data_IF_626045288657
#
_entry.id   IF_626045288657
#
_cell.length_a   1.000
_cell.length_b   1.000
_cell.length_c   1.000
_cell.angle_alpha   90.00
_cell.angle_beta   90.00
_cell.angle_gamma   90.00
#
_symmetry.space_group_name_H-M   'P 1'
#
loop_
_entity.id
_entity.type
_entity.pdbx_description
1 polymer ?
#
# COMPACT_ATOMS: atom_id res chain seq x y z
N UNK A 1 -12.48 -36.36 -26.27
CA UNK A 1 -13.08 -37.14 -25.05
C UNK A 1 -14.55 -36.79 -24.95
N UNK A 2 -15.81 -37.71 -24.92
CA UNK A 2 -16.77 -38.05 -24.96
C UNK A 2 -17.20 -37.45 -24.31
N UNK A 3 -18.73 -36.59 -24.47
CA UNK A 3 -20.10 -36.27 -23.84
C UNK A 3 -20.88 -36.92 -24.08
N UNK A 4 -21.86 -37.39 -23.18
CA UNK A 4 -23.30 -38.12 -22.97
C UNK A 4 -24.67 -37.20 -22.61
N UNK A 5 -25.31 -36.59 -23.43
CA UNK A 5 -26.35 -35.99 -23.20
C UNK A 5 -27.82 -37.61 -23.88
N UNK A 6 -28.46 -37.84 -22.38
CA UNK A 6 -29.86 -37.91 -22.47
C UNK A 6 -30.36 -39.36 -23.36
N UNK A 7 -31.67 -40.23 -22.40
CA UNK A 7 -32.78 -40.59 -22.77
C UNK A 7 -33.20 -41.82 -22.14
N UNK A 8 -34.31 -42.42 -21.52
CA UNK A 8 -36.07 -41.70 -22.35
C UNK A 8 -36.41 -43.02 -21.27
N UNK A 9 -37.77 -42.93 -20.83
CA UNK A 9 -39.16 -43.43 -20.38
C UNK A 9 -38.98 -45.02 -20.07
N UNK A 10 -39.23 -45.13 -18.86
CA UNK A 10 -40.91 -45.52 -17.90
C UNK A 10 -41.41 -46.47 -18.56
N UNK A 11 -42.00 -47.28 -17.24
CA UNK A 11 -43.22 -47.86 -17.08
C UNK A 11 -43.68 -48.67 -15.95
N UNK A 12 -44.80 -48.07 -15.01
CA UNK A 12 -45.47 -48.70 -14.81
C UNK A 12 -45.80 -50.58 -14.60
N UNK A 13 -46.51 -51.40 -13.35
CA UNK A 13 -47.19 -50.64 -12.40
C UNK A 13 -47.46 -51.67 -11.64
N UNK A 14 -48.42 -52.07 -10.85
CA UNK A 14 -49.32 -53.52 -9.36
C UNK A 14 -48.47 -53.18 -8.52
N UNK A 15 -49.47 -52.66 -7.21
CA UNK A 15 -50.57 -52.73 -6.55
C UNK A 15 -50.30 -54.21 -5.75
N UNK A 16 -50.60 -54.09 -4.66
CA UNK A 16 -51.80 -54.22 -3.51
C UNK A 16 -51.75 -53.76 -2.25
N UNK A 17 -53.48 -54.31 -1.14
CA UNK A 17 -53.86 -53.76 -0.30
C UNK A 17 -53.19 -53.85 0.76
N UNK A 18 -53.11 -53.45 2.01
CA UNK A 18 -53.64 -54.02 3.42
C UNK A 18 -53.82 -52.32 4.56
N UNK A 19 -54.77 -51.89 4.45
CA UNK A 19 -55.36 -51.38 5.83
C UNK A 19 -55.26 -51.68 7.14
N UNK A 20 -54.71 -51.05 7.96
CA UNK A 20 -54.85 -51.55 9.46
C UNK A 20 -54.99 -49.53 10.01
N UNK A 21 -56.51 -49.87 10.45
CA UNK A 21 -56.37 -47.85 11.33
C UNK A 21 -55.99 -48.21 13.01
N UNK A 22 -55.67 -47.01 13.36
CA UNK A 22 -55.20 -46.59 14.68
C UNK A 22 -55.63 -47.13 15.88
N UNK A 23 -55.08 -47.26 17.23
CA UNK A 23 -55.65 -46.68 18.29
C UNK A 23 -54.95 -45.76 18.60
N UNK A 24 -55.37 -44.98 18.66
CA UNK A 24 -55.66 -43.89 19.39
C UNK A 24 -54.84 -43.69 20.85
N UNK A 25 -53.98 -43.47 21.01
CA UNK A 25 -53.24 -43.37 22.59
C UNK A 25 -52.69 -41.98 22.59
N UNK A 26 -53.81 -40.94 23.50
CA UNK A 26 -53.45 -39.84 23.57
C UNK A 26 -51.87 -39.46 24.39
N UNK A 27 -51.33 -39.23 23.71
CA UNK A 27 -49.72 -38.91 24.89
C UNK A 27 -49.66 -37.48 24.98
N UNK A 28 -50.42 -37.02 25.37
CA UNK A 28 -50.00 -35.31 26.14
C UNK A 28 -48.84 -35.19 26.12
N UNK A 29 -48.05 -34.61 25.71
CA UNK A 29 -47.02 -33.99 25.91
C UNK A 29 -46.46 -33.60 27.22
N UNK A 30 -45.89 -34.78 27.57
CA UNK A 30 -44.92 -34.90 28.86
C UNK A 30 -44.10 -34.03 28.72
N UNK A 31 -44.13 -32.97 30.12
CA UNK A 31 -43.37 -31.23 30.07
C UNK A 31 -41.79 -31.53 29.79
N UNK A 32 -41.24 -33.14 30.14
CA UNK A 32 -40.44 -33.59 30.03
C UNK A 32 -39.81 -34.14 28.47
N UNK A 33 -40.31 -34.37 27.52
CA UNK A 33 -40.18 -34.17 26.18
C UNK A 33 -39.79 -32.61 25.76
N UNK A 34 -40.76 -31.76 25.94
CA UNK A 34 -40.55 -30.05 25.44
C UNK A 34 -39.30 -29.66 26.46
N UNK A 35 -38.79 -30.05 27.73
CA UNK A 35 -37.15 -29.88 27.97
C UNK A 35 -35.78 -30.22 27.02
N UNK A 36 -36.23 -31.69 27.01
CA UNK A 36 -34.81 -32.77 26.07
C UNK A 36 -34.82 -32.03 25.07
N UNK A 37 -36.18 -31.90 23.84
CA UNK A 37 -36.10 -31.28 22.71
C UNK A 37 -35.46 -29.44 22.68
N UNK A 38 -35.76 -28.96 23.85
CA UNK A 38 -34.87 -27.65 24.06
C UNK A 38 -33.75 -27.32 23.81
N UNK A 39 -32.92 -27.97 24.84
CA UNK A 39 -31.64 -28.29 24.98
C UNK A 39 -30.68 -28.53 23.93
N UNK A 40 -31.54 -29.72 23.05
CA UNK A 40 -29.96 -29.41 21.82
C UNK A 40 -30.75 -28.16 20.52
N UNK A 41 -32.33 -27.56 20.87
CA UNK A 41 -32.36 -26.46 19.91
C UNK A 41 -31.59 -25.25 20.38
N UNK A 42 -31.37 -24.99 21.68
CA UNK A 42 -30.90 -24.17 22.57
C UNK A 42 -29.27 -23.83 21.68
N UNK A 43 -28.57 -25.32 21.88
CA UNK A 43 -26.82 -25.66 21.55
C UNK A 43 -27.05 -24.99 20.15
N UNK A 44 -27.97 -25.70 19.33
CA UNK A 44 -27.90 -25.61 17.57
C UNK A 44 -27.87 -23.97 17.71
N UNK A 45 -28.71 -23.24 18.07
CA UNK A 45 -28.58 -21.60 18.02
C UNK A 45 -27.57 -21.43 18.66
N UNK A 46 -27.02 -21.70 19.21
CA UNK A 46 -25.54 -21.04 20.25
C UNK A 46 -24.42 -21.53 18.98
N UNK A 47 -24.35 -22.80 18.21
CA UNK A 47 -23.27 -22.93 17.35
C UNK A 47 -23.67 -22.35 15.84
N UNK A 48 -24.77 -21.89 15.89
CA UNK A 48 -25.09 -20.97 14.43
C UNK A 48 -24.77 -19.37 14.56
N UNK A 49 -25.47 -19.23 15.81
CA UNK A 49 -24.98 -17.53 15.96
C UNK A 49 -23.23 -17.59 16.17
N UNK A 50 -22.65 -18.14 17.51
CA UNK A 50 -21.01 -18.37 16.98
C UNK A 50 -20.69 -18.11 15.62
N UNK A 51 -20.95 -19.48 14.82
CA UNK A 51 -20.58 -19.29 13.46
C UNK A 51 -20.80 -18.25 12.53
N UNK A 52 -21.68 -17.50 12.73
CA UNK A 52 -22.07 -16.18 11.67
C UNK A 52 -21.16 -14.95 12.51
N UNK A 53 -21.08 -14.97 14.18
CA UNK A 53 -19.89 -13.76 14.36
C UNK A 53 -18.60 -14.31 13.62
N UNK A 54 -17.90 -15.89 13.88
CA UNK A 54 -17.16 -16.00 13.60
C UNK A 54 -16.71 -15.83 11.48
N UNK A 55 -17.74 -15.94 11.10
CA UNK A 55 -17.53 -15.83 9.59
C UNK A 55 -17.62 -14.10 9.52
N UNK A 56 -18.27 -13.14 10.30
CA UNK A 56 -18.07 -11.81 9.52
C UNK A 56 -16.47 -11.57 10.35
N UNK A 57 -16.36 -11.94 11.27
CA UNK A 57 -14.68 -11.60 11.93
C UNK A 57 -13.47 -11.90 10.75
N UNK A 58 -14.04 -13.45 10.03
CA UNK A 58 -13.12 -14.00 9.49
C UNK A 58 -13.30 -12.84 8.19
N UNK A 59 -14.48 -12.54 7.68
CA UNK A 59 -14.46 -11.57 6.42
C UNK A 59 -13.89 -10.67 6.95
N UNK A 60 -13.68 -9.92 8.09
CA UNK A 60 -13.41 -8.31 8.12
C UNK A 60 -11.60 -8.78 8.27
N UNK A 61 -11.14 -9.78 8.59
CA UNK A 61 -9.86 -10.38 8.74
C UNK A 61 -8.81 -10.41 7.02
N UNK A 62 -9.60 -11.05 6.55
CA UNK A 62 -9.46 -10.63 4.93
C UNK A 62 -9.40 -9.68 4.15
N UNK A 63 -10.61 -8.69 4.69
CA UNK A 63 -10.72 -7.08 4.09
C UNK A 63 -9.48 -6.43 4.42
N UNK A 64 -8.85 -6.50 5.43
CA UNK A 64 -7.72 -6.15 6.07
C UNK A 64 -6.09 -6.36 5.48
N UNK A 65 -5.85 -8.12 5.52
CA UNK A 65 -4.69 -8.59 4.95
C UNK A 65 -5.35 -8.08 3.34
N UNK A 66 -5.87 -8.20 2.95
CA UNK A 66 -5.75 -7.79 1.62
C UNK A 66 -5.71 -6.53 1.53
N UNK A 67 -5.71 -5.41 2.22
CA UNK A 67 -5.79 -3.78 2.55
C UNK A 67 -3.89 -3.66 2.36
N UNK A 68 -3.67 -4.54 3.42
CA UNK A 68 -2.16 -4.86 3.71
C UNK A 68 -1.20 -4.83 2.80
N UNK A 69 -1.44 -6.39 1.96
CA UNK A 69 -1.16 -6.41 0.82
C UNK A 69 -0.38 -5.89 0.16
N UNK A 70 -2.32 -5.06 -0.77
CA UNK A 70 -2.18 -3.91 -1.57
C UNK A 70 -0.74 -2.74 -0.71
N UNK A 71 -1.13 -2.30 0.29
CA UNK A 71 0.13 -0.99 0.87
C UNK A 71 1.56 -1.99 0.58
N UNK A 72 1.50 -3.02 0.49
CA UNK A 72 3.27 -3.44 1.17
C UNK A 72 3.39 -3.60 -0.25
N UNK A 73 2.68 -4.07 -1.31
CA UNK A 73 3.26 -3.80 -2.75
C UNK A 73 3.63 -2.37 -3.16
N UNK A 74 2.35 -0.95 -2.70
CA UNK A 74 2.85 0.34 -2.90
C UNK A 74 4.17 0.56 -3.00
N UNK A 75 4.70 0.51 -1.07
CA UNK A 75 6.13 0.44 -0.34
C UNK A 75 6.39 0.14 -1.40
N UNK A 76 7.08 -1.07 -1.99
CA UNK A 76 7.59 -2.42 -2.56
C UNK A 76 8.00 -1.16 -3.79
N UNK A 77 7.19 -0.69 -4.58
CA UNK A 77 7.08 0.22 -5.74
C UNK A 77 8.09 0.86 -5.42
N UNK A 78 7.75 1.77 -4.13
CA UNK A 78 8.35 3.26 -4.24
C UNK A 78 9.57 2.70 -3.91
N UNK A 79 10.07 2.14 -2.86
CA UNK A 79 11.59 1.42 -2.53
C UNK A 79 12.16 1.39 -3.61
N UNK A 80 12.02 0.57 -4.87
CA UNK A 80 12.39 0.43 -5.73
C UNK A 80 12.82 1.66 -6.96
N UNK A 81 11.64 2.97 -6.76
CA UNK A 81 12.11 4.12 -7.50
C UNK A 81 12.78 5.07 -6.42
N UNK A 82 13.05 4.63 -5.22
CA UNK A 82 13.80 5.30 -4.19
C UNK A 82 15.54 4.73 -4.53
N UNK A 83 15.46 3.66 -4.45
CA UNK A 83 16.44 2.86 -4.86
C UNK A 83 17.46 3.29 -6.46
N UNK A 84 16.54 3.43 -7.31
CA UNK A 84 17.04 3.48 -8.61
C UNK A 84 17.77 5.39 -8.90
N UNK A 85 16.60 6.41 -7.99
CA UNK A 85 17.24 7.40 -7.84
C UNK A 85 18.43 7.76 -7.16
N UNK A 86 18.52 7.17 -5.84
CA UNK A 86 20.12 7.09 -5.45
C UNK A 86 20.89 6.51 -6.27
N UNK A 87 20.93 5.49 -6.80
CA UNK A 87 21.53 4.91 -7.79
C UNK A 87 22.27 6.06 -8.87
N UNK A 88 21.25 6.49 -9.23
CA UNK A 88 21.62 7.57 -10.40
C UNK A 88 22.10 8.94 -9.80
N UNK A 89 21.84 9.40 -7.99
CA UNK A 89 22.54 10.64 -7.51
C UNK A 89 23.83 10.07 -7.37
N UNK A 90 24.05 8.69 -7.18
CA UNK A 90 25.56 9.05 -6.56
C UNK A 90 26.71 8.06 -7.79
N UNK A 91 25.89 7.75 -9.21
CA UNK A 91 26.29 7.57 -10.15
C UNK A 91 26.95 9.30 -10.43
N UNK A 92 25.85 10.49 -10.58
CA UNK A 92 26.20 11.86 -10.56
C UNK A 92 27.15 12.60 -9.82
N UNK A 93 27.39 11.83 -8.46
CA UNK A 93 27.92 12.50 -7.39
C UNK A 93 29.47 11.98 -7.83
N UNK A 94 29.66 10.57 -7.95
CA UNK A 94 30.99 10.32 -8.38
C UNK A 94 31.29 11.15 -9.16
N UNK A 95 30.95 10.72 -10.60
CA UNK A 95 31.37 11.86 -11.56
C UNK A 95 31.57 13.70 -11.58
N UNK A 96 31.01 14.08 -10.40
CA UNK A 96 31.44 15.39 -10.29
C UNK A 96 32.42 15.32 -9.44
N UNK A 97 32.36 14.63 -8.85
CA UNK A 97 34.28 13.96 -7.19
C UNK A 97 35.29 13.54 -8.29
N UNK A 98 35.06 12.73 -9.95
CA UNK A 98 36.01 12.73 -10.27
C UNK A 98 36.32 13.61 -11.14
N UNK A 99 35.56 14.12 -12.04
CA UNK A 99 35.48 15.94 -13.05
C UNK A 99 34.79 17.43 -11.62
N UNK A 100 35.32 18.05 -11.10
CA UNK A 100 34.56 18.38 -10.44
C UNK A 100 34.66 19.80 -11.68
N UNK A 101 33.26 20.87 -11.98
CA UNK A 101 33.30 21.58 -13.11
C UNK A 101 34.32 22.62 -12.70
N UNK A 102 34.82 23.14 -11.47
CA UNK A 102 36.21 23.75 -11.37
C UNK A 102 37.05 22.96 -9.99
N UNK A 103 38.51 23.14 -10.71
CA UNK A 103 39.47 22.62 -9.91
C UNK A 103 39.55 23.59 -9.09
N UNK A 104 40.44 22.81 -7.95
CA UNK A 104 40.36 23.44 -6.57
C UNK A 104 41.55 24.49 -6.98
N UNK A 105 42.14 24.79 -7.46
CA UNK A 105 43.02 25.80 -7.72
C UNK A 105 42.68 27.23 -8.72
N UNK A 106 41.66 26.87 -9.60
CA UNK A 106 40.89 27.90 -10.09
C UNK A 106 40.19 28.32 -9.12
N UNK A 107 39.52 27.46 -8.29
CA UNK A 107 38.54 28.11 -6.96
C UNK A 107 39.43 29.23 -5.93
N UNK A 108 40.40 28.89 -5.73
CA UNK A 108 41.56 29.13 -5.14
C UNK A 108 42.04 30.38 -5.65
N UNK A 109 42.52 30.65 -7.24
CA UNK A 109 42.66 31.99 -7.53
C UNK A 109 41.46 32.63 -7.75
N UNK A 110 40.00 32.46 -8.07
CA UNK A 110 39.19 33.25 -8.36
C UNK A 110 38.84 33.61 -6.42
N UNK A 111 39.01 32.54 -5.72
CA UNK A 111 38.69 33.41 -4.40
C UNK A 111 39.77 34.73 -3.90
N UNK A 112 41.07 34.81 -4.10
CA UNK A 112 41.84 35.40 -4.37
C UNK A 112 42.23 36.63 -4.94
N UNK A 113 41.51 36.82 -6.34
CA UNK A 113 41.04 37.48 -7.43
C UNK A 113 40.03 38.32 -6.48
N UNK A 114 38.76 37.86 -5.77
CA UNK A 114 37.83 38.18 -5.65
C UNK A 114 38.00 38.92 -4.54
N UNK A 115 38.89 38.47 -3.33
CA UNK A 115 39.55 39.28 -2.43
C UNK A 115 40.35 40.53 -2.73
N UNK A 116 40.99 40.53 -3.73
CA UNK A 116 41.47 41.70 -4.16
C UNK A 116 40.81 42.90 -4.56
N UNK A 117 39.25 42.78 -5.27
CA UNK A 117 38.48 43.55 -5.22
C UNK A 117 38.43 45.00 -4.27
N UNK A 118 38.24 45.57 -4.49
CA UNK A 118 37.92 46.77 -3.74
C UNK A 118 36.59 47.10 -3.45
N UNK A 119 36.34 47.42 -2.41
CA UNK A 119 35.11 47.07 -1.50
C UNK A 119 33.22 47.20 -2.26
N UNK A 120 33.81 48.78 -2.41
CA UNK A 120 33.47 49.23 -3.49
C UNK A 120 32.62 47.91 -4.68
N UNK A 121 33.44 47.55 -5.17
CA UNK A 121 33.48 46.92 -6.72
C UNK A 121 32.53 45.12 -6.32
N UNK A 122 33.12 44.88 -4.98
CA UNK A 122 32.13 43.52 -4.29
C UNK A 122 30.60 43.62 -3.89
N UNK A 123 30.89 44.62 -3.66
CA UNK A 123 29.18 45.40 -3.80
C UNK A 123 28.28 45.11 -4.38
N UNK A 124 28.77 46.19 -5.38
CA UNK A 124 28.04 46.26 -6.63
C UNK A 124 27.85 45.19 -7.10
N UNK A 125 29.21 43.40 -7.61
CA UNK A 125 28.92 42.88 -7.71
C UNK A 125 27.81 42.45 -7.14
N UNK A 126 27.81 41.68 -5.65
CA UNK A 126 26.87 41.27 -4.86
C UNK A 126 25.14 41.76 -5.31
N UNK A 127 25.33 42.68 -4.97
CA UNK A 127 24.11 43.92 -6.22
C UNK A 127 23.20 42.99 -7.01
N UNK A 128 24.36 43.36 -7.55
CA UNK A 128 23.81 42.68 -9.32
C UNK A 128 23.82 41.19 -9.11
N UNK A 129 23.87 40.29 -8.34
CA UNK A 129 23.64 39.09 -7.75
C UNK A 129 22.32 38.52 -7.70
N UNK A 130 22.01 39.46 -6.96
CA UNK A 130 21.07 39.23 -5.45
C UNK A 130 19.60 39.75 -6.92
N UNK A 131 20.20 40.83 -7.95
CA UNK A 131 18.86 41.21 -9.12
C UNK A 131 19.25 40.24 -9.91
N UNK A 132 19.76 38.67 -10.27
CA UNK A 132 20.22 38.11 -10.89
C UNK A 132 20.26 38.92 -12.52
N UNK A 133 21.26 39.79 -11.95
CA UNK A 133 21.61 40.27 -13.58
C UNK A 133 22.91 40.18 -13.42
N UNK A 134 23.99 39.02 -13.14
CA UNK A 134 25.49 39.24 -12.97
C UNK A 134 25.36 38.19 -14.50
N UNK A 135 26.22 38.82 -15.79
CA UNK A 135 26.69 38.16 -16.96
C UNK A 135 28.52 38.11 -16.97
N UNK A 136 28.54 37.11 -17.41
CA UNK A 136 29.91 36.65 -17.88
C UNK A 136 30.08 36.05 -19.43
N UNK A 137 30.91 36.81 -19.93
CA UNK A 137 31.24 36.86 -21.52
C UNK A 137 29.63 36.45 -22.40
N UNK A 138 28.63 37.14 -22.17
CA UNK A 138 27.41 37.19 -22.81
C UNK A 138 26.12 36.17 -22.20
N UNK A 139 27.06 35.93 -21.15
CA UNK A 139 25.35 35.06 -20.51
C UNK A 139 25.85 35.02 -19.10
N UNK A 140 24.38 34.76 -18.80
CA UNK A 140 23.53 34.80 -17.80
C UNK A 140 23.90 33.65 -16.57
N UNK A 141 24.84 34.62 -15.61
CA UNK A 141 25.12 33.44 -14.43
C UNK A 141 23.94 33.48 -13.40
N UNK A 142 23.80 32.54 -13.06
CA UNK A 142 23.21 32.09 -12.10
C UNK A 142 23.75 31.73 -10.27
N UNK A 143 23.60 32.68 -9.46
CA UNK A 143 24.08 33.14 -8.49
C UNK A 143 23.52 32.59 -7.10
N UNK A 144 23.44 31.37 -6.74
CA UNK A 144 22.98 30.79 -5.42
C UNK A 144 23.64 31.62 -4.05
N UNK A 145 22.70 32.18 -3.29
CA UNK A 145 22.94 32.20 -1.85
C UNK A 145 23.89 31.01 -1.31
N UNK A 146 24.57 31.29 -0.60
CA UNK A 146 25.66 30.53 0.33
C UNK A 146 24.63 30.09 1.94
N UNK A 147 24.16 29.04 2.02
CA UNK A 147 22.85 28.92 2.88
C UNK A 147 23.82 28.13 4.33
N UNK A 148 24.96 27.43 3.96
CA UNK A 148 25.90 26.82 4.79
C UNK A 148 25.90 28.12 6.22
N UNK A 149 25.42 28.72 6.20
CA UNK A 149 25.87 29.19 7.20
C UNK A 149 24.22 29.95 8.44
N UNK A 150 22.84 29.60 7.42
CA UNK A 150 22.03 30.05 8.17
C UNK A 150 20.92 28.56 8.74
N UNK A 151 22.19 27.70 9.64
CA UNK A 151 21.70 26.35 9.85
C UNK A 151 22.64 26.81 11.39
N UNK A 152 22.93 27.86 11.91
CA UNK A 152 23.79 28.08 13.15
C UNK A 152 22.33 28.93 13.55
N UNK A 153 21.34 28.84 13.96
CA UNK A 153 20.98 29.20 15.40
C UNK A 153 20.32 28.33 16.26
#
# INVERSE_FOLDING_TARGET
>A
MASPKANEQANEADADVSTQQEPAASNAPTATDSVVAREPANMSRLIKDTSEARDKKLKDIRRSTFAVENKLTEISEHLNHVESRLAFLEEANQELQEKPPATREEVELLRRKTARLPGGDRERIVEAARKGKVTWNGRNIMVFPDYSKIVTD
#
